data_IF_243364359586
#
_entry.id   IF_243364359586
#
_cell.length_a   1.000
_cell.length_b   1.000
_cell.length_c   1.000
_cell.angle_alpha   90.00
_cell.angle_beta   90.00
_cell.angle_gamma   90.00
#
_symmetry.space_group_name_H-M   'P 1'
#
loop_
_entity.id
_entity.type
_entity.pdbx_description
1 polymer ?
#
# COMPACT_ATOMS: atom_id res chain seq x y z
N UNK A 1 -10.68 -1.46 -3.51
CA UNK A 1 -9.38 -0.97 -3.80
C UNK A 1 -7.98 -1.30 -3.76
N UNK A 2 -7.76 -1.75 -5.34
CA UNK A 2 -6.60 -2.47 -5.04
C UNK A 2 -4.83 -1.36 -4.46
N UNK A 3 -4.16 -1.41 -4.40
CA UNK A 3 -2.18 -1.42 -4.35
C UNK A 3 -2.05 -1.55 -5.37
N UNK A 4 -0.43 -0.67 -5.89
CA UNK A 4 0.28 -1.32 -6.36
C UNK A 4 0.78 -2.48 -6.19
N UNK A 5 1.49 -3.74 -6.81
CA UNK A 5 1.43 -4.36 -6.37
C UNK A 5 2.99 -4.46 -6.68
N UNK A 6 4.08 -5.98 -6.64
CA UNK A 6 5.19 -6.22 -6.52
C UNK A 6 5.50 -7.49 -7.19
N UNK A 7 6.67 -7.85 -7.72
CA UNK A 7 6.94 -9.05 -8.04
C UNK A 7 8.66 -9.26 -8.29
N UNK A 8 9.20 -9.93 -9.12
CA UNK A 8 10.20 -10.03 -9.47
C UNK A 8 10.51 -11.18 -10.48
N UNK A 9 11.16 -10.57 -11.73
CA UNK A 9 11.45 -11.68 -12.64
C UNK A 9 11.58 -13.23 -12.16
N UNK A 10 11.61 -14.15 -13.26
CA UNK A 10 12.32 -15.83 -12.77
C UNK A 10 13.52 -15.67 -13.36
N UNK A 11 14.34 -16.71 -11.96
CA UNK A 11 15.66 -16.70 -12.17
C UNK A 11 16.47 -17.76 -12.55
N UNK A 12 17.30 -18.24 -12.46
CA UNK A 12 18.18 -19.69 -12.33
C UNK A 12 17.20 -20.51 -11.20
N UNK A 13 16.60 -21.74 -11.12
CA UNK A 13 15.82 -22.24 -10.44
C UNK A 13 14.88 -21.82 -9.92
N UNK A 14 14.70 -20.20 -9.61
CA UNK A 14 13.43 -19.64 -9.30
C UNK A 14 12.40 -19.09 -10.18
N UNK A 15 11.16 -19.31 -10.43
CA UNK A 15 9.97 -19.07 -10.63
C UNK A 15 9.88 -17.57 -10.62
N UNK A 16 9.66 -16.59 -11.29
CA UNK A 16 9.22 -15.49 -11.66
C UNK A 16 7.58 -15.85 -10.65
N UNK A 17 7.08 -14.42 -9.68
CA UNK A 17 6.13 -14.04 -8.84
C UNK A 17 5.66 -12.43 -9.05
N UNK A 18 4.26 -12.92 -8.57
CA UNK A 18 3.59 -10.92 -7.92
C UNK A 18 3.15 -11.06 -6.87
N UNK A 19 3.27 -10.24 -6.06
CA UNK A 19 2.28 -9.81 -4.94
C UNK A 19 1.15 -8.84 -5.25
N UNK A 20 -0.08 -9.26 -5.06
CA UNK A 20 -1.11 -8.53 -5.43
C UNK A 20 -1.88 -8.15 -4.04
N UNK A 21 -1.94 -7.47 -3.90
CA UNK A 21 -2.23 -6.16 -2.37
C UNK A 21 -3.72 -5.74 -3.22
N UNK A 22 -5.34 -5.94 -2.36
CA UNK A 22 -6.33 -5.12 -2.96
C UNK A 22 -7.55 -5.35 -1.36
N UNK A 23 -7.87 -4.68 -1.23
CA UNK A 23 -9.08 -4.61 -0.45
C UNK A 23 -10.97 -4.46 -1.09
N UNK A 24 -11.23 -5.52 -1.04
CA UNK A 24 -12.87 -5.14 -1.47
C UNK A 24 -13.58 -4.91 -0.46
N UNK A 25 -14.53 -4.28 -0.99
CA UNK A 25 -15.50 -3.12 -0.32
C UNK A 25 -16.56 -3.27 -0.78
N UNK A 26 -18.08 -3.70 0.00
CA UNK A 26 -19.12 -3.11 -0.50
C UNK A 26 -19.22 -1.37 -0.79
N UNK A 27 -19.79 -1.22 -1.65
CA UNK A 27 -19.97 -0.13 -2.46
C UNK A 27 -21.49 0.49 -1.61
N UNK A 28 -21.19 1.07 -0.87
CA UNK A 28 -22.39 1.95 -0.02
C UNK A 28 -22.95 3.46 -1.12
N UNK A 29 -22.28 3.42 -2.30
CA UNK A 29 -22.75 4.44 -3.32
C UNK A 29 -24.10 4.35 -3.80
N UNK A 30 -24.25 3.26 -3.95
CA UNK A 30 -25.31 2.81 -4.53
C UNK A 30 -27.01 2.44 -3.75
N UNK A 31 -26.44 2.42 -2.13
CA UNK A 31 -27.59 2.63 -1.47
C UNK A 31 -27.69 4.13 -1.19
N UNK A 32 -27.30 4.69 -0.99
CA UNK A 32 -27.12 6.11 -0.89
C UNK A 32 -27.90 6.75 -1.87
N UNK A 33 -27.68 6.43 -3.08
CA UNK A 33 -28.08 7.15 -4.61
C UNK A 33 -29.91 6.16 -4.43
N UNK A 34 -30.28 5.27 -4.03
CA UNK A 34 -31.52 4.84 -3.68
C UNK A 34 -32.29 5.73 -2.60
N UNK A 35 -31.15 6.30 -1.58
CA UNK A 35 -31.71 7.04 -0.01
C UNK A 35 -32.04 8.55 -0.87
N UNK A 36 -30.91 9.04 -1.54
CA UNK A 36 -31.21 10.61 -2.57
C UNK A 36 -32.28 10.61 -3.48
N UNK A 37 -32.72 9.58 -4.13
CA UNK A 37 -33.72 9.23 -4.71
C UNK A 37 -35.34 10.02 -4.34
N UNK A 38 -35.24 9.01 -2.92
CA UNK A 38 -36.18 8.71 -1.87
C UNK A 38 -36.61 10.42 -1.36
N UNK A 39 -35.29 10.72 -1.33
CA UNK A 39 -35.02 12.28 0.16
C UNK A 39 -35.04 13.64 -0.88
N UNK A 40 -35.29 13.43 -2.38
CA UNK A 40 -35.32 14.54 -3.49
C UNK A 40 -34.09 16.00 -2.86
N UNK A 41 -32.67 15.40 -2.44
CA UNK A 41 -31.70 16.62 -2.23
C UNK A 41 -30.64 16.64 -3.01
N UNK A 42 -30.55 17.45 -3.88
CA UNK A 42 -29.40 17.74 -4.72
C UNK A 42 -28.67 18.56 -3.72
N UNK A 43 -27.27 18.26 -2.94
CA UNK A 43 -26.40 18.85 -2.71
C UNK A 43 -24.88 18.80 -3.34
N UNK A 44 -24.27 19.90 -4.06
CA UNK A 44 -23.21 19.60 -4.49
C UNK A 44 -22.16 20.24 -3.70
N UNK A 45 -20.48 19.50 -3.73
CA UNK A 45 -19.53 19.89 -3.33
C UNK A 45 -19.46 19.13 -1.70
N UNK A 46 -18.75 18.06 -1.50
CA UNK A 46 -18.75 17.38 -0.12
C UNK A 46 -17.64 16.75 0.01
N UNK A 47 -16.99 17.05 1.42
CA UNK A 47 -15.85 16.80 2.40
C UNK A 47 -16.12 15.68 2.78
N UNK A 48 -17.93 14.79 2.26
CA UNK A 48 -17.87 13.40 3.00
C UNK A 48 -17.34 12.40 2.28
N UNK A 49 -15.95 12.59 0.98
CA UNK A 49 -15.75 11.05 0.23
C UNK A 49 -15.03 10.63 1.04
N UNK A 50 -14.12 11.36 1.95
CA UNK A 50 -12.92 10.77 2.36
C UNK A 50 -13.88 10.03 4.13
N UNK A 51 -14.71 10.29 4.59
CA UNK A 51 -15.33 9.77 5.74
C UNK A 51 -16.28 8.26 5.41
N UNK A 52 -16.23 8.20 4.19
CA UNK A 52 -16.98 6.81 3.65
C UNK A 52 -16.08 5.70 3.33
N UNK A 53 -15.34 5.73 3.07
CA UNK A 53 -13.62 5.16 2.86
C UNK A 53 -13.50 4.23 3.94
N UNK A 54 -14.21 4.68 5.37
CA UNK A 54 -14.11 4.22 6.38
C UNK A 54 -15.23 3.48 7.22
N UNK A 55 -16.21 4.20 6.49
CA UNK A 55 -17.14 2.81 6.72
C UNK A 55 -17.55 1.71 5.98
N UNK A 56 -17.12 1.79 5.23
CA UNK A 56 -17.35 0.88 3.83
C UNK A 56 -17.03 -0.27 4.51
N UNK A 57 -18.01 -1.42 4.37
CA UNK A 57 -18.39 -2.69 5.10
C UNK A 57 -16.92 -3.73 3.97
N UNK A 58 -16.40 -4.29 4.91
CA UNK A 58 -15.35 -5.34 4.32
C UNK A 58 -15.94 -6.43 3.23
N UNK A 59 -15.52 -6.92 2.26
CA UNK A 59 -16.62 -7.80 1.45
C UNK A 59 -15.46 -9.26 2.41
N UNK A 60 -15.89 -9.93 3.59
CA UNK A 60 -15.50 -11.16 4.02
C UNK A 60 -15.09 -12.31 2.80
N UNK A 61 -14.35 -13.49 2.92
CA UNK A 61 -14.19 -14.55 1.81
C UNK A 61 -15.18 -14.26 0.33
N UNK A 62 -14.59 -12.95 -0.15
CA UNK A 62 -14.92 -12.77 -1.44
C UNK A 62 -14.31 -13.16 -2.41
N UNK A 63 -14.66 -14.00 -3.34
CA UNK A 63 -13.97 -14.56 -4.63
C UNK A 63 -13.52 -13.17 -5.61
N UNK A 64 -12.10 -13.23 -5.55
CA UNK A 64 -11.50 -12.29 -6.24
C UNK A 64 -10.87 -12.71 -7.36
N UNK A 65 -11.55 -12.39 -8.72
CA UNK A 65 -10.59 -12.52 -10.16
C UNK A 65 -9.70 -11.86 -10.27
N UNK A 66 -8.62 -12.47 -10.69
CA UNK A 66 -7.14 -11.52 -11.05
C UNK A 66 -6.95 -11.85 -12.37
N UNK A 67 -6.91 -10.82 -13.28
CA UNK A 67 -6.00 -10.84 -14.26
C UNK A 67 -4.99 -10.55 -14.64
N UNK A 68 -3.93 -10.93 -14.96
CA UNK A 68 -2.54 -10.39 -15.25
C UNK A 68 -1.41 -11.05 -16.10
N UNK A 69 -0.74 -10.48 -17.37
CA UNK A 69 -0.09 -11.74 -18.58
C UNK A 69 -1.05 -12.31 -19.04
N UNK A 70 -2.62 -12.38 -19.37
CA UNK A 70 -3.39 -12.58 -20.12
C UNK A 70 -4.17 -14.18 -19.62
N UNK A 71 -3.85 -14.33 -17.94
CA UNK A 71 -4.17 -15.43 -17.16
C UNK A 71 -4.71 -14.83 -16.54
N UNK A 72 -5.65 -15.83 -15.99
CA UNK A 72 -6.95 -15.27 -14.95
C UNK A 72 -6.53 -16.37 -13.53
N UNK A 73 -6.65 -15.73 -12.52
CA UNK A 73 -6.56 -16.09 -10.92
C UNK A 73 -7.61 -16.12 -10.33
N UNK A 74 -8.14 -17.39 -9.60
CA UNK A 74 -8.94 -17.08 -8.69
C UNK A 74 -8.35 -16.75 -6.75
N UNK A 75 -8.53 -15.76 -6.22
CA UNK A 75 -8.27 -15.49 -4.63
C UNK A 75 -9.22 -15.45 -4.29
N UNK A 76 -9.44 -15.58 -2.58
CA UNK A 76 -10.65 -15.29 -1.83
C UNK A 76 -9.87 -13.44 -0.92
N UNK A 77 -11.01 -12.53 -0.23
CA UNK A 77 -9.84 -12.03 1.07
C UNK A 77 -10.69 -12.61 2.05
N UNK A 78 -9.67 -12.00 2.73
CA UNK A 78 -9.73 -12.40 4.16
C UNK A 78 -11.38 -12.11 4.93
N UNK A 79 -11.25 -11.60 6.46
CA UNK A 79 -11.76 -11.67 7.17
C UNK A 79 -12.41 -10.22 6.91
N UNK A 80 -11.20 -9.22 6.99
CA UNK A 80 -10.72 -8.05 6.76
C UNK A 80 -11.25 -7.30 5.07
N UNK A 81 -11.74 -8.31 4.55
CA UNK A 81 -12.01 -8.06 2.92
C UNK A 81 -10.45 -7.82 2.08
N UNK A 82 -9.12 -8.27 2.93
CA UNK A 82 -7.71 -7.95 2.25
C UNK A 82 -7.69 -9.06 1.20
N UNK A 83 -7.33 -9.00 0.52
CA UNK A 83 -6.61 -9.97 -0.53
C UNK A 83 -5.02 -9.52 -0.47
N UNK A 84 -4.36 -10.59 -0.39
CA UNK A 84 -3.00 -10.64 -0.58
C UNK A 84 -2.53 -11.82 -0.80
N UNK A 85 -1.97 -11.89 -1.86
CA UNK A 85 -1.80 -13.00 -2.83
C UNK A 85 -0.70 -12.69 -3.37
N UNK A 86 0.18 -14.34 -3.34
CA UNK A 86 1.62 -14.22 -3.90
C UNK A 86 1.12 -14.93 -5.00
N UNK A 87 1.38 -14.99 -6.47
CA UNK A 87 0.93 -15.48 -7.49
C UNK A 87 2.46 -15.96 -8.26
N UNK A 88 2.49 -17.33 -8.84
CA UNK A 88 3.72 -17.38 -9.70
C UNK A 88 3.45 -17.28 -10.95
N UNK A 89 4.53 -16.47 -11.71
CA UNK A 89 3.84 -16.21 -12.81
C UNK A 89 5.19 -15.68 -13.39
N UNK A 90 5.83 -15.55 -14.85
CA UNK A 90 6.93 -15.34 -15.47
C UNK A 90 6.47 -14.55 -16.22
N UNK A 91 6.90 -13.03 -15.81
CA UNK A 91 6.72 -11.62 -16.75
C UNK A 91 7.44 -11.30 -16.82
N UNK A 92 8.00 -10.24 -17.86
CA UNK A 92 8.98 -9.78 -18.29
C UNK A 92 9.62 -8.49 -16.71
N UNK A 93 10.59 -8.09 -17.01
CA UNK A 93 11.32 -6.73 -15.57
C UNK A 93 9.97 -5.39 -15.97
N UNK A 94 9.67 -4.47 -15.22
CA UNK A 94 8.76 -3.16 -15.48
C UNK A 94 7.35 -3.42 -15.01
N UNK A 95 6.75 -2.67 -15.39
CA UNK A 95 5.41 -2.15 -14.90
C UNK A 95 4.25 -3.07 -16.13
N UNK A 96 3.39 -4.23 -15.24
CA UNK A 96 2.16 -4.63 -15.87
C UNK A 96 0.92 -4.39 -14.95
N UNK A 97 0.00 -4.13 -16.17
CA UNK A 97 -1.49 -4.25 -15.87
C UNK A 97 -1.98 -5.26 -14.96
N UNK A 98 -2.74 -4.89 -13.68
CA UNK A 98 -3.89 -6.25 -13.04
C UNK A 98 -4.90 -5.41 -13.43
N UNK A 99 -6.02 -6.69 -14.04
CA UNK A 99 -7.29 -6.06 -13.57
C UNK A 99 -7.87 -6.93 -12.30
N UNK A 100 -8.57 -6.60 -11.55
CA UNK A 100 -9.42 -7.31 -10.40
C UNK A 100 -10.74 -6.76 -10.39
N UNK A 101 -11.62 -7.98 -10.30
CA UNK A 101 -13.26 -7.68 -10.02
C UNK A 101 -13.65 -8.80 -8.84
N UNK A 102 -14.74 -8.65 -8.57
CA UNK A 102 -15.45 -9.81 -7.51
C UNK A 102 -17.05 -9.80 -8.66
N UNK A 103 -17.54 -11.01 -8.29
CA UNK A 103 -19.00 -11.03 -9.54
C UNK A 103 -19.88 -9.82 -8.65
N UNK A 104 -20.11 -9.85 -9.71
CA UNK A 104 -21.03 -8.78 -10.30
C UNK A 104 -20.93 -6.99 -10.02
N UNK A 105 -19.50 -7.61 -9.75
CA UNK A 105 -18.67 -5.34 -9.55
C UNK A 105 -18.28 -5.15 -10.93
N UNK A 106 -18.34 -3.84 -11.18
CA UNK A 106 -16.71 -3.32 -11.85
C UNK A 106 -15.50 -4.36 -11.70
N UNK A 107 -14.90 -4.07 -13.11
CA UNK A 107 -13.29 -4.14 -13.12
C UNK A 107 -12.84 -3.26 -12.79
N UNK A 108 -11.51 -3.02 -11.57
CA UNK A 108 -10.73 -2.18 -11.18
C UNK A 108 -9.15 -2.46 -11.62
N UNK A 109 -8.55 -1.54 -12.45
CA UNK A 109 -7.38 -1.66 -12.83
C UNK A 109 -6.09 -0.91 -12.05
N UNK A 110 -5.10 -1.78 -11.69
CA UNK A 110 -3.76 -1.54 -11.00
C UNK A 110 -2.24 -2.09 -11.58
N UNK A 111 -1.42 -1.22 -11.54
CA UNK A 111 -0.35 -1.90 -11.90
C UNK A 111 0.74 -2.90 -10.97
N UNK A 112 1.26 -3.75 -11.62
CA UNK A 112 2.45 -4.29 -10.25
C UNK A 112 4.03 -4.53 -10.94
N UNK A 113 4.57 -3.79 -10.32
CA UNK A 113 6.01 -3.51 -10.67
C UNK A 113 7.13 -4.84 -10.37
N UNK A 114 7.64 -5.68 -11.60
CA UNK A 114 8.71 -6.79 -11.78
C UNK A 114 9.84 -6.01 -11.84
N UNK A 115 10.47 -6.59 -10.66
CA UNK A 115 11.87 -6.24 -10.61
C UNK A 115 12.74 -7.01 -11.47
N UNK A 116 13.53 -6.41 -11.79
CA UNK A 116 14.33 -7.15 -12.50
C UNK A 116 15.39 -8.01 -11.20
N UNK A 117 15.99 -9.06 -12.49
CA UNK A 117 17.54 -9.69 -11.54
C UNK A 117 18.42 -9.18 -11.35
N UNK A 118 18.99 -7.96 -12.04
CA UNK A 118 20.11 -7.36 -12.06
C UNK A 118 19.81 -6.34 -10.93
N UNK A 119 18.96 -6.02 -10.57
CA UNK A 119 18.69 -4.92 -9.45
C UNK A 119 18.80 -5.14 -8.11
N UNK A 120 19.60 -4.69 -7.26
CA UNK A 120 20.08 -4.76 -6.06
C UNK A 120 19.48 -3.75 -4.83
N UNK A 121 19.37 -2.88 -5.55
CA UNK A 121 18.30 -1.72 -4.39
C UNK A 121 17.24 -1.58 -4.28
N UNK A 122 16.86 -1.51 -3.70
CA UNK A 122 15.45 -0.87 -3.16
C UNK A 122 15.36 0.07 -2.37
N UNK A 123 14.23 0.61 -2.14
CA UNK A 123 13.83 1.59 -1.14
C UNK A 123 12.60 1.64 -0.58
N UNK A 124 12.69 1.27 0.98
CA UNK A 124 11.46 1.42 1.98
C UNK A 124 11.43 2.73 2.71
N UNK A 125 10.20 3.52 2.71
CA UNK A 125 9.69 4.42 3.41
C UNK A 125 8.77 4.31 4.13
N UNK A 126 8.79 5.19 5.16
CA UNK A 126 7.56 5.16 6.18
C UNK A 126 6.61 5.98 5.43
N UNK A 127 5.40 6.65 5.77
CA UNK A 127 4.57 7.67 5.58
C UNK A 127 4.59 8.50 6.40
N UNK A 128 4.33 8.83 7.60
CA UNK A 128 4.15 9.51 8.48
C UNK A 128 5.12 9.94 8.83
N UNK A 129 5.09 11.50 8.86
CA UNK A 129 6.74 12.40 9.15
C UNK A 129 7.45 12.09 8.72
N UNK A 130 7.63 10.98 7.86
CA UNK A 130 8.89 10.95 7.06
C UNK A 130 8.14 11.43 5.25
N UNK A 131 7.49 11.02 4.45
CA UNK A 131 6.87 11.52 3.50
C UNK A 131 6.31 12.48 3.20
N UNK A 132 5.19 12.53 4.21
CA UNK A 132 4.47 13.68 4.55
C UNK A 132 4.64 14.25 6.09
N UNK A 133 4.27 15.73 6.52
CA UNK A 133 4.43 16.04 7.54
C UNK A 133 2.95 15.96 8.37
N UNK A 134 2.68 15.39 9.63
CA UNK A 134 1.60 15.05 10.17
C UNK A 134 1.72 16.26 11.49
N UNK A 135 1.11 17.51 11.04
CA UNK A 135 0.69 18.56 12.34
C UNK A 135 -0.12 18.02 13.36
N UNK A 136 -0.22 16.81 13.51
CA UNK A 136 -1.27 16.26 14.52
C UNK A 136 -0.84 16.16 15.70
N UNK A 137 -1.54 16.94 16.97
CA UNK A 137 -1.05 15.86 18.15
C UNK A 137 -1.29 14.01 17.99
N UNK A 138 -0.47 13.58 19.04
CA UNK A 138 -0.09 11.69 19.33
C UNK A 138 -1.44 11.92 19.95
N UNK A 139 -2.48 11.67 20.23
CA UNK A 139 -2.65 9.82 19.91
C UNK A 139 -4.31 9.54 19.04
N UNK A 140 -4.44 10.34 18.32
CA UNK A 140 -5.92 10.17 17.73
C UNK A 140 -5.71 9.36 16.59
N UNK A 141 -6.33 7.98 16.48
CA UNK A 141 -6.47 7.71 15.09
C UNK A 141 -7.44 8.50 14.27
N UNK A 142 -8.63 8.50 14.96
CA UNK A 142 -9.87 9.64 14.17
C UNK A 142 -8.48 10.50 13.75
N UNK A 143 -7.99 11.53 14.50
CA UNK A 143 -7.66 12.97 13.69
C UNK A 143 -6.52 12.33 12.95
N UNK A 144 -5.78 11.53 12.70
CA UNK A 144 -5.21 10.78 11.76
C UNK A 144 -5.62 10.18 10.90
N UNK A 145 -7.43 10.25 10.31
CA UNK A 145 -8.52 9.71 9.28
C UNK A 145 -8.79 10.95 9.12
N UNK A 146 -8.64 11.98 10.27
CA UNK A 146 -9.52 13.46 9.29
C UNK A 146 -8.72 14.36 8.63
N UNK A 147 -7.16 13.69 9.00
CA UNK A 147 -5.94 15.06 8.42
C UNK A 147 -5.60 14.00 7.58
N UNK A 148 -5.80 12.75 7.16
CA UNK A 148 -5.91 12.29 5.71
C UNK A 148 -6.67 12.67 4.93
N UNK A 149 -7.69 12.97 4.77
CA UNK A 149 -8.80 13.12 4.52
C UNK A 149 -8.91 14.80 3.27
N UNK A 150 -8.58 15.70 4.72
CA UNK A 150 -8.06 17.23 4.27
C UNK A 150 -6.79 16.98 3.15
N UNK A 151 -7.31 17.48 2.29
CA UNK A 151 -6.24 17.36 1.09
C UNK A 151 -5.10 18.04 1.15
N UNK A 152 -5.91 19.68 1.69
CA UNK A 152 -5.21 20.80 1.78
C UNK A 152 -3.83 20.51 2.80
N UNK A 153 -4.57 19.89 4.39
CA UNK A 153 -3.24 19.85 5.38
C UNK A 153 -2.00 19.15 5.05
N UNK A 154 -2.11 18.43 3.58
CA UNK A 154 -0.64 17.52 3.37
C UNK A 154 0.44 18.22 2.78
N UNK A 155 1.65 18.47 3.66
CA UNK A 155 2.91 18.98 3.23
C UNK A 155 3.55 17.97 3.07
N UNK A 156 4.25 17.73 1.95
CA UNK A 156 5.34 17.44 1.58
C UNK A 156 6.91 17.29 2.86
N UNK A 157 7.19 16.60 2.96
CA UNK A 157 8.34 16.74 3.54
C UNK A 157 9.83 17.28 3.32
N UNK A 158 10.24 18.67 3.56
CA UNK A 158 10.74 19.28 2.24
C UNK A 158 12.24 18.59 2.09
N UNK A 159 12.72 18.65 1.01
CA UNK A 159 13.62 17.67 0.38
C UNK A 159 13.51 16.39 0.10
N UNK A 160 12.60 15.82 0.59
CA UNK A 160 12.39 14.35 0.67
C UNK A 160 12.22 13.78 -0.56
N UNK A 161 10.75 14.38 -1.51
CA UNK A 161 10.81 14.45 -2.93
C UNK A 161 11.71 14.23 -4.08
N UNK A 162 13.33 15.45 -3.55
CA UNK A 162 13.78 15.97 -4.36
C UNK A 162 14.88 14.50 -4.22
N UNK A 163 15.40 14.28 -2.73
CA UNK A 163 15.76 12.88 -2.95
C UNK A 163 15.57 11.46 -3.36
N UNK A 164 14.15 11.13 -2.98
CA UNK A 164 13.67 10.09 -4.14
C UNK A 164 13.99 10.31 -5.34
N UNK A 165 13.53 11.63 -6.19
CA UNK A 165 13.86 11.68 -7.65
C UNK A 165 15.28 11.21 -7.74
N UNK A 166 16.36 11.84 -7.26
CA UNK A 166 17.78 11.62 -7.32
C UNK A 166 18.40 10.08 -7.58
N UNK A 167 17.60 9.14 -6.47
CA UNK A 167 17.17 7.99 -5.86
C UNK A 167 16.93 7.41 -7.78
N UNK A 168 16.04 7.54 -7.63
CA UNK A 168 15.41 7.36 -9.00
C UNK A 168 15.75 7.42 -10.59
N UNK A 169 16.71 8.66 -10.72
CA UNK A 169 17.37 8.67 -11.55
C UNK A 169 18.97 7.73 -11.65
N UNK A 170 19.69 7.61 -10.45
CA UNK A 170 20.45 6.74 -10.33
C UNK A 170 20.29 5.74 -10.31
N UNK A 171 19.32 5.09 -9.94
CA UNK A 171 18.51 3.42 -10.12
C UNK A 171 17.43 3.31 -10.44
N UNK A 172 17.27 3.44 -11.98
CA UNK A 172 15.92 3.79 -12.52
C UNK A 172 14.83 2.24 -11.96
N UNK A 173 15.46 1.36 -11.90
CA UNK A 173 14.87 0.00 -11.53
C UNK A 173 14.53 -0.29 -10.20
N UNK A 174 15.17 0.50 -9.13
CA UNK A 174 14.89 0.38 -7.66
C UNK A 174 13.32 0.05 -7.44
N UNK A 175 12.62 -0.65 -6.63
CA UNK A 175 11.45 -0.49 -6.48
C UNK A 175 11.28 0.40 -5.30
N UNK A 176 9.89 0.97 -4.84
CA UNK A 176 10.27 1.62 -4.25
C UNK A 176 8.91 1.52 -3.37
N UNK A 177 8.84 1.15 -1.75
CA UNK A 177 7.88 0.83 -0.56
C UNK A 177 7.69 1.51 0.05
N UNK A 178 5.94 1.81 0.45
CA UNK A 178 5.56 2.96 1.57
C UNK A 178 4.91 1.88 2.21
N UNK A 179 5.38 2.20 3.57
CA UNK A 179 5.56 1.18 4.88
C UNK A 179 4.68 2.08 6.00
N UNK A 180 3.55 1.86 6.35
CA UNK A 180 2.60 2.69 6.98
C UNK A 180 1.91 1.89 7.92
N UNK A 181 2.00 2.40 9.41
CA UNK A 181 0.46 1.54 10.30
C UNK A 181 -0.41 2.25 10.29
N UNK A 182 -0.88 3.06 8.69
CA UNK A 182 -2.16 3.89 8.55
C UNK A 182 -2.97 2.48 7.91
N UNK A 183 -4.76 2.47 7.80
CA UNK A 183 -5.38 1.73 7.35
C UNK A 183 -5.37 1.47 6.11
N UNK A 184 -5.40 0.50 5.29
CA UNK A 184 -5.72 0.24 3.86
C UNK A 184 -6.71 1.31 2.95
N UNK A 185 -7.52 2.21 3.87
CA UNK A 185 -8.74 2.57 3.31
C UNK A 185 -8.16 3.98 2.84
N UNK A 186 -7.29 4.24 3.10
CA UNK A 186 -6.38 6.13 2.81
C UNK A 186 -5.45 5.87 1.97
N UNK A 187 -5.01 4.40 0.86
CA UNK A 187 -4.08 4.30 0.17
C UNK A 187 -4.34 5.10 -1.22
N UNK A 188 -5.55 5.12 -1.29
CA UNK A 188 -5.89 6.14 -2.64
C UNK A 188 -5.48 7.73 -2.51
N UNK A 189 -5.88 8.35 -1.17
CA UNK A 189 -5.87 9.46 -0.98
C UNK A 189 -3.91 9.69 -0.84
N UNK A 190 -3.37 8.85 0.14
CA UNK A 190 -1.87 8.87 -0.06
C UNK A 190 -0.96 8.63 -1.54
N UNK A 191 -1.53 7.63 -2.43
CA UNK A 191 -0.98 7.69 -3.40
C UNK A 191 -1.23 8.95 -4.24
N UNK A 192 -2.47 9.69 -4.26
CA UNK A 192 -2.56 10.49 -4.93
C UNK A 192 -1.94 12.00 -4.59
N UNK A 193 -1.59 11.55 -2.76
CA UNK A 193 -0.43 13.17 -2.33
C UNK A 193 0.59 12.63 -3.14
N UNK A 194 1.12 11.16 -2.91
CA UNK A 194 3.00 11.03 -3.43
C UNK A 194 2.60 11.41 -5.09
N UNK A 195 1.73 11.30 -6.05
CA UNK A 195 1.94 11.73 -7.58
C UNK A 195 1.97 12.87 -7.48
N UNK A 196 1.19 13.42 -6.40
CA UNK A 196 1.23 14.83 -6.46
C UNK A 196 2.34 15.69 -5.95
N UNK A 197 3.07 14.97 -4.98
CA UNK A 197 4.66 16.07 -4.44
C UNK A 197 5.57 15.51 -5.19
N UNK A 198 5.13 14.38 -6.38
CA UNK A 198 6.47 14.29 -7.33
C UNK A 198 7.14 12.97 -6.84
N UNK A 199 6.50 11.95 -5.92
CA UNK A 199 7.21 10.89 -5.30
C UNK A 199 7.36 9.54 -6.43
N UNK A 200 8.00 8.80 -6.43
CA UNK A 200 7.92 7.56 -7.26
C UNK A 200 6.84 6.60 -6.69
N UNK A 201 6.04 6.04 -8.14
CA UNK A 201 5.09 4.98 -7.87
C UNK A 201 6.07 3.92 -7.06
N UNK A 202 5.12 3.28 -5.85
CA UNK A 202 5.45 1.98 -5.01
C UNK A 202 4.68 1.24 -4.93
N UNK A 203 4.78 0.39 -4.02
CA UNK A 203 3.87 -0.44 -3.00
C UNK A 203 4.16 0.05 -2.21
N UNK A 204 2.05 -0.61 -1.80
CA UNK A 204 1.80 0.44 -0.26
C UNK A 204 1.94 -0.94 0.93
N UNK A 205 2.81 -0.81 1.81
CA UNK A 205 2.49 -1.88 3.22
C UNK A 205 1.75 -1.30 3.98
N UNK A 206 0.91 -1.24 4.30
CA UNK A 206 -0.63 -0.77 5.31
C UNK A 206 -1.20 -1.77 6.12
N UNK A 207 -1.58 -1.26 7.14
CA UNK A 207 -2.66 -2.08 8.38
C UNK A 207 -4.09 -2.28 7.77
N UNK A 208 -3.97 -3.78 8.16
CA UNK A 208 -5.54 -3.40 8.54
C UNK A 208 -5.98 -2.92 9.44
N UNK A 209 -7.15 -2.48 9.52
CA UNK A 209 -7.78 -1.85 10.78
C UNK A 209 -9.45 -2.22 10.27
N UNK A 210 -9.53 -3.49 11.06
CA UNK A 210 -10.67 -3.82 11.58
C UNK A 210 -10.84 -4.73 12.74
N UNK A 211 -12.29 -4.88 13.81
CA UNK A 211 -12.07 -5.75 14.66
C UNK A 211 -12.00 -7.26 14.18
N UNK A 212 -10.85 -7.68 14.33
CA UNK A 212 -10.25 -9.43 14.43
C UNK A 212 -10.48 -9.46 15.52
N UNK A 213 -10.82 -11.07 15.85
CA UNK A 213 -11.55 -11.69 16.80
C UNK A 213 -9.64 -12.11 17.85
N UNK A 214 -8.91 -11.18 17.43
CA UNK A 214 -7.58 -11.33 18.22
C UNK A 214 -6.74 -10.42 18.83
N UNK A 215 -8.04 -9.11 18.67
CA UNK A 215 -7.61 -8.19 19.43
C UNK A 215 -7.35 -6.69 18.87
N UNK A 216 -8.24 -5.58 19.46
CA UNK A 216 -8.30 -4.22 18.61
C UNK A 216 -7.27 -3.85 18.42
N UNK A 217 -5.95 -3.78 18.07
CA UNK A 217 -4.60 -3.20 17.90
C UNK A 217 -3.28 -4.37 17.36
N UNK A 218 -3.13 -4.85 16.36
CA UNK A 218 -2.18 -5.08 15.84
C UNK A 218 -1.00 -4.09 16.29
N UNK A 219 -0.10 -4.00 16.81
CA UNK A 219 0.56 -3.24 17.10
C UNK A 219 1.32 -2.25 15.76
N UNK A 220 1.43 -1.30 15.48
CA UNK A 220 1.98 -0.70 14.48
C UNK A 220 3.05 -1.15 14.11
N UNK A 221 4.01 -1.30 15.08
CA UNK A 221 5.53 -1.94 15.16
C UNK A 221 5.78 -3.00 14.56
N UNK A 222 4.43 -3.87 15.36
CA UNK A 222 4.84 -5.48 15.05
C UNK A 222 4.25 -5.71 13.44
N UNK A 223 3.81 -4.53 13.23
CA UNK A 223 3.45 -4.98 11.09
C UNK A 223 4.59 -4.57 10.65
N UNK A 224 5.46 -3.35 10.73
CA UNK A 224 5.90 -3.28 10.17
C UNK A 224 7.31 -3.65 10.15
N UNK A 225 7.73 -4.29 11.40
CA UNK A 225 8.56 -5.80 11.34
C UNK A 225 8.22 -7.20 10.56
N UNK A 226 6.99 -6.82 10.47
CA UNK A 226 6.91 -8.46 9.71
C UNK A 226 7.07 -8.10 8.01
N UNK A 227 6.56 -6.30 7.70
CA UNK A 227 6.43 -6.33 6.35
C UNK A 227 7.98 -6.31 5.92
N UNK A 228 9.01 -5.56 6.72
CA UNK A 228 10.44 -5.84 6.63
C UNK A 228 11.21 -6.71 6.39
N UNK A 229 10.75 -7.99 7.30
CA UNK A 229 10.84 -9.73 7.59
C UNK A 229 10.58 -10.17 6.18
N UNK A 230 9.10 -10.18 5.41
CA UNK A 230 8.65 -10.35 4.40
C UNK A 230 9.88 -9.85 3.17
N UNK A 231 9.79 -8.83 3.37
CA UNK A 231 10.68 -7.92 1.94
C UNK A 231 12.01 -8.72 2.25
N UNK A 232 12.79 -9.05 3.35
CA UNK A 232 14.29 -9.26 3.08
C UNK A 232 13.87 -11.31 2.23
N UNK A 233 12.81 -11.63 2.48
CA UNK A 233 12.54 -13.21 2.25
C UNK A 233 12.55 -13.06 0.89
N UNK A 234 11.38 -12.11 0.40
CA UNK A 234 10.93 -12.26 -0.97
C UNK A 234 12.08 -11.49 -2.25
N UNK A 235 12.84 -11.02 -1.28
CA UNK A 235 13.87 -10.27 -2.14
C UNK A 235 15.40 -10.69 -1.52
N UNK A 236 16.03 -11.78 -1.49
CA UNK A 236 17.14 -11.98 -0.26
C UNK A 236 18.25 -11.67 -0.90
N UNK A 237 18.40 -11.07 -2.26
CA UNK A 237 19.59 -10.24 -2.87
C UNK A 237 19.12 -8.74 -3.03
N UNK A 238 18.26 -8.70 -2.24
CA UNK A 238 18.54 -6.81 -2.41
C UNK A 238 18.83 -6.20 -1.28
N UNK A 239 19.32 -4.95 -1.45
CA UNK A 239 19.45 -3.86 -0.08
C UNK A 239 18.88 -3.36 -0.06
N UNK A 240 18.46 -2.75 0.92
CA UNK A 240 16.97 -1.60 1.17
C UNK A 240 17.82 -0.59 2.17
N UNK A 241 17.47 0.82 1.13
CA UNK A 241 17.66 1.76 2.03
C UNK A 241 16.40 2.20 2.95
N UNK A 242 16.87 2.50 3.99
CA UNK A 242 15.42 2.25 5.08
C UNK A 242 15.62 4.07 5.24
N UNK A 243 14.42 4.41 4.92
CA UNK A 243 13.74 5.92 5.37
C UNK A 243 12.58 6.11 6.54
N UNK A 244 12.85 6.54 7.50
CA UNK A 244 11.70 6.86 8.79
C UNK A 244 12.01 8.35 9.29
N UNK A 245 11.37 8.84 10.43
CA UNK A 245 11.44 9.24 11.12
C UNK A 245 11.68 9.17 12.48
N UNK A 246 12.60 9.83 12.88
CA UNK A 246 13.02 10.09 14.55
C UNK A 246 12.25 9.91 15.71
N UNK A 247 11.04 9.89 15.28
CA UNK A 247 9.56 10.57 16.40
C UNK A 247 8.97 9.34 16.64
N UNK A 248 9.16 8.31 15.90
CA UNK A 248 8.40 6.79 16.29
C UNK A 248 9.43 5.93 16.47
N UNK A 249 8.63 4.56 16.71
CA UNK A 249 9.61 3.50 16.65
C UNK A 249 10.50 3.06 15.39
N UNK A 250 10.57 3.73 14.38
CA UNK A 250 11.62 3.61 13.31
C UNK A 250 12.98 3.38 13.08
N UNK A 251 13.47 4.05 14.05
CA UNK A 251 15.05 3.91 14.71
C UNK A 251 15.11 2.38 14.84
N UNK A 252 14.36 2.13 16.30
CA UNK A 252 14.59 0.64 16.71
C UNK A 252 14.14 -0.67 15.91
N UNK A 253 13.40 -0.49 14.75
CA UNK A 253 12.00 -1.50 13.95
C UNK A 253 13.60 -1.43 13.17
N UNK A 254 14.03 -0.42 12.48
CA UNK A 254 14.95 -0.33 11.24
C UNK A 254 16.51 -0.98 11.80
N UNK A 255 16.98 -0.64 13.24
CA UNK A 255 17.65 -1.75 14.13
C UNK A 255 17.65 -2.70 14.19
N UNK A 256 16.62 -3.21 14.60
CA UNK A 256 16.15 -4.30 14.55
C UNK A 256 16.67 -5.13 13.69
N UNK A 257 16.24 -4.61 12.20
CA UNK A 257 16.14 -5.39 11.09
C UNK A 257 17.25 -5.52 10.50
N UNK A 258 18.41 -4.55 10.66
CA UNK A 258 19.65 -4.47 10.80
C UNK A 258 20.69 -5.72 11.06
N UNK A 259 20.42 -5.89 12.54
CA UNK A 259 20.99 -7.55 12.86
C UNK A 259 20.07 -8.12 12.78
N UNK A 260 19.20 -8.28 12.35
CA UNK A 260 18.46 -9.58 11.80
C UNK A 260 18.71 -9.88 10.27
N UNK A 261 19.06 -8.84 9.15
CA UNK A 261 19.28 -9.14 7.91
C UNK A 261 20.10 -8.40 7.43
N UNK A 262 21.26 -8.25 7.83
CA UNK A 262 22.38 -6.83 7.77
C UNK A 262 22.66 -7.13 6.43
N UNK A 263 22.85 -8.54 5.80
CA UNK A 263 23.16 -8.72 4.39
C UNK A 263 22.23 -7.73 3.62
N UNK A 264 20.62 -7.32 3.67
CA UNK A 264 19.63 -7.05 3.16
C UNK A 264 19.27 -5.34 3.84
N UNK A 265 20.51 -4.50 4.17
CA UNK A 265 20.53 -3.34 4.16
C UNK A 265 21.05 -2.48 3.55
N UNK A 266 21.06 -1.52 3.00
CA UNK A 266 21.90 -0.28 2.69
C UNK A 266 22.31 0.57 3.06
N UNK A 267 21.40 1.35 3.97
CA UNK A 267 21.68 2.45 4.85
C UNK A 267 20.29 2.55 5.78
#
# INVERSE_FOLDING_TARGET
VPSEGYGRVASEGNPGWVRIIARALYNTVDLERLLQVVEGTQDTANPMRGWRAFTATAMSDAPVTIVIGGTKYEAYTDRGGVLDVKLTIDLESGMHEVIMYVPGSRAVATSVYIVPESQKLGVIMDVDDTVMVTMLPRPLVAAWNSFVLDEHARIPTPGMAVMTDRIRRSEPSAPFMYLSTGAWNVVPTVRSFLERSGYPAGGFLMTDFGPSNTGWFRSGPEHKRRELRRLARMFPHMRWLLVGDDGQHDPEIYAEFAREFPQCVAG
#
